data_IF_703330411186
#
_entry.id   IF_703330411186
#
_cell.length_a   1.000
_cell.length_b   1.000
_cell.length_c   1.000
_cell.angle_alpha   90.00
_cell.angle_beta   90.00
_cell.angle_gamma   90.00
#
_symmetry.space_group_name_H-M   'P 1'
#
loop_
_entity.id
_entity.type
_entity.pdbx_description
1 polymer ?
#
# COMPACT_ATOMS: atom_id res chain seq x y z
N UNK A 1 -44.96 -17.42 -32.89
CA UNK A 1 -45.08 -17.03 -31.44
C UNK A 1 -44.12 -18.09 -30.72
N UNK A 2 -43.32 -17.29 -30.06
CA UNK A 2 -41.86 -17.83 -29.25
C UNK A 2 -42.56 -16.29 -28.33
N UNK A 3 -42.55 -16.69 -26.71
CA UNK A 3 -42.18 -16.24 -25.94
C UNK A 3 -40.42 -15.87 -25.72
N UNK A 4 -40.53 -14.47 -25.43
CA UNK A 4 -39.15 -14.32 -25.30
C UNK A 4 -39.07 -14.35 -23.61
N UNK A 5 -38.18 -15.27 -22.65
CA UNK A 5 -38.12 -15.31 -21.35
C UNK A 5 -36.87 -13.96 -21.39
N UNK A 6 -37.46 -12.84 -20.55
CA UNK A 6 -36.52 -12.22 -20.07
C UNK A 6 -35.83 -12.52 -18.69
N UNK A 7 -34.77 -13.01 -18.63
CA UNK A 7 -33.79 -13.39 -17.42
C UNK A 7 -33.47 -12.52 -16.38
N UNK A 8 -33.92 -11.85 -15.93
CA UNK A 8 -33.65 -10.85 -14.90
C UNK A 8 -32.90 -11.26 -13.76
N UNK A 9 -31.31 -11.68 -13.34
CA UNK A 9 -31.26 -12.07 -12.43
C UNK A 9 -30.73 -10.63 -11.76
N UNK A 10 -31.83 -10.12 -11.08
CA UNK A 10 -31.39 -9.42 -9.92
C UNK A 10 -30.65 -10.20 -8.79
N UNK A 11 -29.75 -10.38 -8.43
CA UNK A 11 -29.58 -10.98 -7.40
C UNK A 11 -28.94 -10.06 -6.18
N UNK A 12 -30.29 -9.89 -5.31
CA UNK A 12 -30.66 -9.40 -4.19
C UNK A 12 -30.16 -9.95 -3.29
N UNK A 13 -28.53 -9.73 -2.43
CA UNK A 13 -28.56 -9.95 -1.34
C UNK A 13 -29.08 -9.92 -0.35
N UNK A 14 -29.74 -10.92 0.15
CA UNK A 14 -30.44 -11.45 1.08
C UNK A 14 -29.91 -11.55 2.29
N UNK A 15 -29.62 -10.87 2.88
CA UNK A 15 -28.51 -11.10 4.51
C UNK A 15 -29.49 -11.55 5.53
N UNK A 16 -29.40 -12.70 5.89
CA UNK A 16 -30.60 -13.19 7.33
C UNK A 16 -29.51 -12.29 8.69
N UNK A 17 -30.53 -11.64 9.40
CA UNK A 17 -29.83 -11.49 10.86
C UNK A 17 -29.18 -12.49 11.18
N UNK A 18 -28.25 -13.13 11.43
CA UNK A 18 -27.91 -13.79 12.31
C UNK A 18 -27.36 -15.24 11.66
N UNK A 19 -26.97 -15.34 10.29
CA UNK A 19 -26.29 -16.29 9.88
C UNK A 19 -24.76 -16.06 9.82
N UNK A 20 -23.99 -16.73 10.19
CA UNK A 20 -22.60 -16.50 10.58
C UNK A 20 -21.72 -17.17 8.84
N UNK A 21 -21.81 -16.14 7.88
CA UNK A 21 -21.08 -16.46 6.14
C UNK A 21 -19.26 -16.79 6.84
N UNK A 22 -19.46 -18.24 6.48
CA UNK A 22 -17.90 -18.92 6.44
C UNK A 22 -17.37 -17.76 6.06
N UNK A 23 -16.25 -17.20 6.39
CA UNK A 23 -15.20 -16.36 5.72
C UNK A 23 -14.32 -16.88 5.21
N UNK A 24 -14.44 -17.14 3.81
CA UNK A 24 -13.04 -17.40 2.86
C UNK A 24 -11.61 -16.83 3.00
N UNK A 25 -11.05 -17.25 3.58
CA UNK A 25 -9.35 -16.91 3.57
C UNK A 25 -9.29 -16.59 2.29
N UNK A 26 -9.03 -17.31 1.12
CA UNK A 26 -8.72 -17.14 -0.30
C UNK A 26 -9.30 -16.07 -1.08
N UNK A 27 -10.39 -16.16 -0.87
CA UNK A 27 -11.57 -14.70 -1.24
C UNK A 27 -10.89 -13.41 -0.51
N UNK A 28 -10.94 -13.24 0.61
CA UNK A 28 -10.36 -12.33 1.12
C UNK A 28 -8.94 -11.66 1.20
N UNK A 29 -8.23 -13.05 0.80
CA UNK A 29 -6.66 -12.55 0.00
C UNK A 29 -6.85 -11.93 -1.11
N UNK A 30 -8.08 -12.31 -2.38
CA UNK A 30 -7.95 -11.83 -3.33
C UNK A 30 -8.46 -10.53 -3.70
N UNK A 31 -9.56 -10.51 -2.87
CA UNK A 31 -10.44 -8.86 -2.73
C UNK A 31 -9.02 -7.94 -2.15
N UNK A 32 -8.34 -8.58 -1.26
CA UNK A 32 -7.64 -7.57 -0.61
C UNK A 32 -6.23 -7.35 -1.79
N UNK A 33 -5.89 -7.89 -2.17
CA UNK A 33 -5.07 -8.21 -3.42
C UNK A 33 -5.36 -6.84 -4.80
N UNK A 34 -6.84 -7.45 -4.92
CA UNK A 34 -7.25 -6.27 -5.67
C UNK A 34 -7.37 -4.91 -5.27
N UNK A 35 -8.05 -4.61 -4.41
CA UNK A 35 -8.18 -3.14 -3.50
C UNK A 35 -6.74 -2.46 -3.74
N UNK A 36 -5.58 -2.96 -3.31
CA UNK A 36 -4.15 -2.51 -3.48
C UNK A 36 -3.96 -2.05 -4.95
N UNK A 37 -3.98 -3.13 -5.44
CA UNK A 37 -3.76 -3.02 -7.18
C UNK A 37 -4.62 -2.33 -7.79
N UNK A 38 -6.05 -1.82 -7.35
CA UNK A 38 -6.66 -0.82 -8.23
C UNK A 38 -6.24 0.33 -7.72
N UNK A 39 -6.02 0.60 -6.59
CA UNK A 39 -5.38 1.54 -5.75
C UNK A 39 -4.47 2.74 -6.31
N UNK A 40 -3.08 1.44 -6.75
CA UNK A 40 -2.02 1.91 -6.98
C UNK A 40 -2.12 2.15 -8.57
N UNK A 41 -3.19 1.34 -9.30
CA UNK A 41 -3.62 1.96 -10.42
C UNK A 41 -4.01 3.28 -10.91
N UNK A 42 -4.82 3.68 -9.71
CA UNK A 42 -5.45 5.14 -9.92
C UNK A 42 -4.09 6.40 -9.43
N UNK A 43 -3.12 6.04 -8.73
CA UNK A 43 -2.48 6.87 -8.79
C UNK A 43 -1.39 6.75 -9.56
N UNK A 44 -1.40 6.08 -10.82
CA UNK A 44 -0.19 5.62 -11.71
C UNK A 44 0.34 6.58 -12.38
N UNK A 45 -0.44 7.38 -12.46
CA UNK A 45 -0.51 8.80 -13.67
C UNK A 45 0.69 9.89 -12.67
N UNK A 46 0.49 9.97 -11.24
CA UNK A 46 1.25 10.55 -10.74
C UNK A 46 2.55 10.48 -9.79
N UNK A 47 2.48 8.77 -9.60
CA UNK A 47 3.55 8.08 -9.46
C UNK A 47 4.80 8.68 -10.87
N UNK A 48 4.12 7.87 -11.84
CA UNK A 48 4.92 8.46 -13.19
C UNK A 48 5.31 9.72 -13.58
N UNK A 49 4.67 11.11 -13.47
CA UNK A 49 5.21 12.36 -13.52
C UNK A 49 6.15 12.52 -11.64
N UNK A 50 6.10 12.03 -11.11
CA UNK A 50 7.30 11.85 -9.83
C UNK A 50 8.33 11.23 -10.13
N UNK A 51 8.31 10.48 -11.12
CA UNK A 51 9.81 9.47 -11.72
C UNK A 51 9.57 8.38 -10.86
N UNK A 52 8.13 7.74 -10.39
CA UNK A 52 8.61 6.65 -9.01
C UNK A 52 8.14 5.25 -9.79
N UNK A 53 8.30 4.05 -9.54
CA UNK A 53 8.05 3.22 -9.49
C UNK A 53 7.21 2.67 -8.45
N UNK A 54 5.91 1.87 -8.25
CA UNK A 54 5.13 1.90 -6.90
C UNK A 54 6.06 1.38 -6.08
N UNK A 55 7.14 0.45 -6.47
CA UNK A 55 8.44 -0.25 -5.42
C UNK A 55 9.39 0.69 -4.53
N UNK A 56 9.36 1.40 -5.48
CA UNK A 56 10.13 3.00 -5.44
C UNK A 56 9.28 3.36 -4.29
N UNK A 57 8.12 3.58 -4.53
CA UNK A 57 7.19 4.76 -3.40
C UNK A 57 7.52 3.97 -2.36
N UNK A 58 7.08 2.69 -1.84
CA UNK A 58 7.25 2.14 -0.86
C UNK A 58 8.71 2.36 -0.03
N UNK A 59 9.14 2.10 -0.90
CA UNK A 59 10.84 2.15 0.01
C UNK A 59 11.01 3.78 0.59
N UNK A 60 10.76 4.16 -0.48
CA UNK A 60 10.84 6.30 -0.09
C UNK A 60 9.81 6.68 0.88
N UNK A 61 8.76 6.05 1.09
CA UNK A 61 8.01 5.97 2.05
C UNK A 61 8.19 5.63 3.68
N UNK A 62 8.79 4.36 3.93
CA UNK A 62 9.21 3.27 4.89
C UNK A 62 10.68 4.22 5.45
N UNK A 63 11.53 4.86 4.62
CA UNK A 63 13.35 5.15 4.52
C UNK A 63 13.31 6.10 6.07
N UNK A 64 12.30 6.77 6.42
CA UNK A 64 12.24 7.55 7.41
C UNK A 64 11.92 6.92 9.10
N UNK A 65 11.40 5.91 8.84
CA UNK A 65 10.98 5.20 9.79
C UNK A 65 11.98 3.64 9.91
N UNK A 66 12.81 3.29 9.07
CA UNK A 66 13.67 2.35 8.81
C UNK A 66 14.64 2.65 8.42
N UNK A 67 15.71 3.59 8.37
CA UNK A 67 16.79 4.47 7.51
C UNK A 67 18.03 3.33 7.13
N UNK A 68 17.92 1.95 7.70
CA UNK A 68 18.82 0.80 7.11
C UNK A 68 18.19 -0.52 6.14
N UNK A 69 19.17 -0.44 4.94
CA UNK A 69 18.77 -1.48 4.49
C UNK A 69 18.40 -2.52 4.77
N UNK A 70 18.90 -3.79 5.49
CA UNK A 70 18.53 -4.60 6.60
C UNK A 70 16.99 -4.10 7.13
N UNK A 71 16.65 -3.24 7.77
CA UNK A 71 15.14 -3.21 7.96
C UNK A 71 14.23 -2.59 7.55
N UNK A 72 14.62 -1.91 6.05
CA UNK A 72 13.30 -1.60 5.08
C UNK A 72 13.03 -3.08 4.07
N UNK A 73 13.94 -3.81 4.11
CA UNK A 73 14.04 -5.39 3.66
C UNK A 73 12.74 -5.90 4.44
N UNK A 74 12.88 -6.34 5.68
CA UNK A 74 12.38 -6.93 6.49
C UNK A 74 10.63 -6.31 6.72
N UNK A 75 10.87 -4.66 7.26
CA UNK A 75 9.18 -4.01 7.41
C UNK A 75 8.30 -3.81 5.83
N UNK A 76 9.21 -4.02 4.38
CA UNK A 76 8.50 -4.53 3.24
C UNK A 76 8.39 -5.66 2.60
N UNK A 77 8.92 -6.46 4.09
CA UNK A 77 9.07 -8.38 3.15
C UNK A 77 8.96 -8.41 1.94
N UNK A 78 10.50 -8.07 1.46
CA UNK A 78 11.20 -7.81 0.16
C UNK A 78 12.70 -8.54 0.23
N UNK A 79 13.04 -9.16 -0.77
CA UNK A 79 14.36 -9.33 -0.43
C UNK A 79 15.63 -8.22 -0.88
N UNK A 80 16.71 -8.53 0.10
CA UNK A 80 17.64 -7.53 0.14
C UNK A 80 18.41 -7.05 -1.10
N UNK A 81 18.04 -7.67 -1.72
CA UNK A 81 18.79 -7.56 -3.18
C UNK A 81 17.61 -6.29 -3.91
N UNK A 82 16.72 -6.24 -3.86
CA UNK A 82 15.69 -5.37 -4.36
C UNK A 82 15.84 -3.95 -3.79
N UNK A 83 15.83 -4.37 -2.48
CA UNK A 83 16.20 -2.61 -2.05
C UNK A 83 17.28 -2.30 -2.01
N UNK A 84 18.02 -3.12 -2.38
CA UNK A 84 19.46 -2.22 -3.01
C UNK A 84 19.26 -1.56 -4.24
N UNK A 85 18.68 -2.57 -5.13
CA UNK A 85 18.13 -1.59 -6.17
C UNK A 85 17.46 -0.38 -6.20
N UNK A 86 16.11 -0.52 -5.27
CA UNK A 86 15.20 0.65 -5.34
C UNK A 86 16.12 1.92 -4.75
N UNK A 87 17.24 1.56 -3.78
CA UNK A 87 17.62 2.63 -2.95
C UNK A 87 18.97 3.28 -3.92
N UNK A 88 19.27 2.45 -4.62
CA UNK A 88 19.93 2.86 -5.77
C UNK A 88 19.28 3.73 -6.76
N UNK A 89 18.55 3.34 -7.43
CA UNK A 89 17.55 4.19 -8.05
C UNK A 89 16.79 5.75 -7.46
N UNK A 90 16.59 5.10 -6.06
CA UNK A 90 16.22 6.28 -5.50
C UNK A 90 17.18 7.62 -4.75
N UNK A 91 18.51 6.59 -4.75
CA UNK A 91 19.78 7.76 -4.71
C UNK A 91 20.17 8.54 -6.41
N UNK A 92 19.98 7.81 -7.32
CA UNK A 92 20.62 8.62 -8.17
C UNK A 92 19.59 9.52 -9.05
N UNK A 93 18.19 9.63 -8.03
CA UNK A 93 16.60 10.39 -8.94
C UNK A 93 17.52 11.55 -7.92
N UNK A 94 18.22 11.65 -6.81
CA UNK A 94 18.11 12.34 -5.81
C UNK A 94 17.34 12.73 -4.83
N UNK A 95 16.56 11.40 -4.18
CA UNK A 95 15.39 11.59 -3.22
C UNK A 95 15.84 11.25 -2.30
N UNK A 96 17.38 10.27 -2.33
CA UNK A 96 17.92 9.39 -0.98
C UNK A 96 18.86 9.79 -1.49
N UNK A 97 19.75 9.92 -0.08
CA UNK A 97 21.26 10.37 0.21
C UNK A 97 21.82 9.31 1.17
N UNK A 98 23.56 8.93 0.95
CA UNK A 98 23.72 8.23 1.93
C UNK A 98 24.57 8.39 2.86
N UNK A 99 24.49 8.71 4.82
CA UNK A 99 25.35 9.42 5.67
C UNK A 99 26.24 7.83 6.69
N UNK A 100 26.80 8.19 6.86
CA UNK A 100 27.70 7.55 7.92
C UNK A 100 27.11 7.53 9.10
N UNK A 101 26.58 6.84 9.83
CA UNK A 101 25.98 6.73 11.09
C UNK A 101 26.73 6.99 11.89
N UNK A 102 25.91 7.82 13.35
CA UNK A 102 27.24 8.43 14.00
C UNK A 102 27.22 7.98 15.05
N UNK A 103 26.73 6.85 14.98
CA UNK A 103 26.57 5.66 16.45
C UNK A 103 27.46 4.58 16.06
N UNK A 104 27.55 4.27 14.69
CA UNK A 104 27.89 3.13 14.08
C UNK A 104 28.94 3.19 12.75
N UNK A 105 30.40 3.77 12.65
CA UNK A 105 30.80 4.36 11.68
C UNK A 105 30.84 3.56 10.34
N UNK A 106 30.59 1.86 10.89
CA UNK A 106 30.70 1.08 9.55
C UNK A 106 29.43 0.91 9.25
N UNK A 107 28.17 1.85 9.45
CA UNK A 107 26.91 1.58 9.02
C UNK A 107 26.47 2.57 8.09
N UNK A 108 25.85 2.53 7.28
CA UNK A 108 25.65 4.19 6.22
C UNK A 108 23.79 3.83 6.70
N UNK A 109 23.49 5.12 7.26
CA UNK A 109 21.80 5.18 7.13
C UNK A 109 21.68 5.85 5.86
N UNK A 110 20.32 5.52 5.57
CA UNK A 110 19.57 6.26 3.93
C UNK A 110 19.05 7.63 4.61
N UNK A 111 19.30 9.10 3.81
CA UNK A 111 18.09 10.00 4.54
C UNK A 111 17.63 10.47 3.37
N UNK A 112 16.12 10.86 3.37
CA UNK A 112 15.89 11.38 2.71
C UNK A 112 16.41 13.02 2.45
N UNK A 113 16.20 13.59 0.78
CA UNK A 113 16.65 14.80 0.49
C UNK A 113 15.25 15.61 0.68
N UNK A 114 15.22 17.09 0.51
CA UNK A 114 14.22 17.66 0.97
C UNK A 114 13.30 17.39 -0.92
N UNK A 115 14.22 17.19 -1.84
CA UNK A 115 13.27 16.55 -2.86
C UNK A 115 12.62 15.13 -3.02
N UNK A 116 13.06 14.25 -1.83
CA UNK A 116 13.06 13.19 -1.49
C UNK A 116 11.66 13.24 -1.05
N UNK A 117 11.73 14.01 0.27
CA UNK A 117 10.49 14.70 1.20
C UNK A 117 9.07 15.08 0.68
N UNK A 118 9.44 16.10 -0.97
CA UNK A 118 8.68 16.55 -1.42
C UNK A 118 7.92 15.19 -2.53
N UNK A 119 8.62 14.37 -2.57
CA UNK A 119 8.19 13.31 -3.57
C UNK A 119 7.21 12.02 -3.03
N UNK A 120 7.85 12.07 -1.71
CA UNK A 120 6.84 11.28 -0.74
C UNK A 120 5.85 11.36 -0.37
N UNK A 121 5.32 12.70 -0.19
CA UNK A 121 4.28 13.53 0.73
C UNK A 121 3.60 13.84 -0.27
N UNK A 122 3.91 13.99 -2.06
CA UNK A 122 2.73 13.86 -2.77
C UNK A 122 2.86 12.59 -3.65
N UNK A 123 3.33 11.73 -3.06
CA UNK A 123 2.61 10.06 -4.01
C UNK A 123 1.79 9.88 -2.44
N UNK A 124 1.89 10.25 -1.18
CA UNK A 124 1.15 9.92 0.21
C UNK A 124 -0.13 10.36 -0.34
N UNK A 125 0.00 11.59 -0.78
CA UNK A 125 -1.35 12.67 -0.58
C UNK A 125 -2.10 12.18 -2.44
N UNK A 126 -1.70 11.42 -3.31
CA UNK A 126 -1.87 10.94 -4.60
C UNK A 126 -2.62 9.29 -3.87
N UNK A 127 -1.66 8.88 -3.74
CA UNK A 127 -2.55 7.32 -2.71
C UNK A 127 -3.51 7.25 -1.96
N UNK A 128 -3.79 8.08 -0.50
CA UNK A 128 -4.75 8.43 -0.16
C UNK A 128 -6.10 9.38 -0.14
N UNK A 129 -5.99 10.21 -1.47
CA UNK A 129 -7.09 10.47 -2.19
C UNK A 129 -7.86 9.55 -3.08
N UNK A 130 -6.86 8.46 -3.79
CA UNK A 130 -7.59 7.49 -4.67
C UNK A 130 -8.05 6.60 -3.55
N UNK A 131 -7.62 6.16 -2.17
CA UNK A 131 -8.25 5.19 -1.47
C UNK A 131 -9.23 5.90 -0.52
N UNK A 132 -9.37 7.17 -0.11
CA UNK A 132 -10.68 8.02 0.58
C UNK A 132 -11.64 7.58 -0.42
N UNK A 133 -11.37 8.30 -1.76
CA UNK A 133 -12.30 7.84 -2.89
C UNK A 133 -13.43 6.60 -2.38
N UNK A 134 -12.11 5.75 -2.13
CA UNK A 134 -13.03 4.02 -2.40
C UNK A 134 -13.34 3.78 -0.67
N UNK A 135 -13.22 4.35 0.17
CA UNK A 135 -13.87 4.79 1.63
C UNK A 135 -15.09 5.27 1.93
N UNK A 136 -15.10 6.18 0.66
CA UNK A 136 -16.67 7.13 0.38
C UNK A 136 -17.42 6.14 0.60
N UNK A 137 -17.72 5.09 -0.22
CA UNK A 137 -18.14 4.09 -0.77
C UNK A 137 -18.83 3.00 0.59
N UNK A 138 -18.30 3.59 1.54
CA UNK A 138 -18.82 2.86 2.61
C UNK A 138 -19.21 3.57 3.91
N UNK A 139 -19.93 3.06 4.99
CA UNK A 139 -20.07 3.94 6.17
C UNK A 139 -18.96 4.60 6.91
N UNK A 140 -19.03 5.56 7.74
CA UNK A 140 -18.29 5.78 8.20
C UNK A 140 -17.30 4.69 9.34
N UNK A 141 -18.77 4.02 10.37
CA UNK A 141 -18.36 2.88 11.24
C UNK A 141 -17.46 2.01 10.30
N UNK A 142 -17.42 1.92 9.41
CA UNK A 142 -17.36 0.29 9.01
C UNK A 142 -15.83 0.88 8.42
N UNK A 143 -15.52 1.99 7.82
CA UNK A 143 -14.21 2.35 7.85
C UNK A 143 -13.50 2.36 9.37
N UNK A 144 -13.96 3.10 10.36
CA UNK A 144 -12.93 2.91 11.41
C UNK A 144 -13.22 1.34 12.06
N UNK A 145 -14.21 0.66 11.86
CA UNK A 145 -13.98 -1.27 11.93
C UNK A 145 -12.66 -1.64 10.79
N UNK A 146 -13.15 -1.32 9.57
CA UNK A 146 -11.47 -1.31 8.54
C UNK A 146 -9.92 -1.46 9.07
N UNK A 147 -10.03 -0.12 9.79
CA UNK A 147 -8.90 0.22 10.35
C UNK A 147 -8.29 -0.56 11.54
N UNK A 148 -9.39 -0.85 12.58
CA UNK A 148 -9.09 -1.50 13.54
C UNK A 148 -8.41 -3.04 13.36
N UNK A 149 -9.19 -3.55 12.53
CA UNK A 149 -9.37 -4.95 11.48
C UNK A 149 -7.81 -4.85 11.21
N UNK A 150 -7.48 -4.25 10.44
CA UNK A 150 -6.04 -4.20 9.58
C UNK A 150 -4.62 -3.65 10.65
N UNK A 151 -5.45 -2.87 11.52
CA UNK A 151 -4.22 -3.00 12.82
C UNK A 151 -4.08 -4.44 13.90
N UNK A 152 -5.20 -5.05 13.48
CA UNK A 152 -5.07 -6.45 14.39
C UNK A 152 -4.84 -7.40 13.86
N UNK A 153 -4.75 -7.17 11.98
CA UNK A 153 -3.64 -8.25 11.42
C UNK A 153 -2.52 -8.17 10.73
N UNK A 154 -1.81 -7.05 11.54
CA UNK A 154 -0.63 -6.75 11.56
C UNK A 154 0.22 -6.61 12.65
N UNK A 155 -0.46 -7.26 13.69
CA UNK A 155 0.08 -7.43 15.20
C UNK A 155 0.99 -8.78 15.12
N UNK A 156 2.78 -8.26 15.51
CA UNK A 156 2.96 -9.74 15.12
C UNK A 156 2.25 -10.64 15.97
N UNK A 157 2.30 -12.35 15.56
CA UNK A 157 1.88 -13.23 16.19
C UNK A 157 2.57 -13.57 17.67
N UNK A 158 2.18 -13.53 18.59
CA UNK A 158 2.59 -13.69 20.24
C UNK A 158 3.20 -15.14 19.75
#
# INVERSE_FOLDING_TARGET
MSELVQNRTSTELYHPKGARVPVDAAQLWTLNHRLLTVVLDGCSAELTALGLDPKEFFVLAEVAASPYPAELAAKLVIPKASVTVYVRNLVAKGFLRREIDDADLRRHRLVLTPEGEAARDHALAALATEFDSRLARIAPRDRAELQRILLALLEPAQ
#
